data_IF_831462191083
#
_entry.id   IF_831462191083
#
_cell.length_a   1.000
_cell.length_b   1.000
_cell.length_c   1.000
_cell.angle_alpha   90.00
_cell.angle_beta   90.00
_cell.angle_gamma   90.00
#
_symmetry.space_group_name_H-M   'P 1'
#
loop_
_entity.id
_entity.type
_entity.pdbx_description
1 polymer ?
#
# COMPACT_ATOMS: atom_id res chain seq x y z
N UNK A 1 -14.69 -10.09 4.01
CA UNK A 1 -13.40 -10.60 3.78
C UNK A 1 -13.33 -11.02 5.34
N UNK A 2 -12.84 -12.41 5.73
CA UNK A 2 -12.73 -13.32 6.96
C UNK A 2 -11.48 -12.60 7.73
N UNK A 3 -11.32 -12.20 8.92
CA UNK A 3 -10.29 -11.58 9.53
C UNK A 3 -9.48 -12.07 10.01
N UNK A 4 -8.38 -12.08 10.28
CA UNK A 4 -6.97 -12.42 10.98
C UNK A 4 -7.21 -12.66 12.23
N UNK A 5 -6.81 -13.58 13.02
CA UNK A 5 -7.06 -13.15 14.60
C UNK A 5 -6.33 -12.33 15.22
N UNK A 6 -4.98 -12.22 14.87
CA UNK A 6 -4.18 -10.73 14.61
C UNK A 6 -4.92 -9.40 13.87
N UNK A 7 -5.79 -9.26 13.51
CA UNK A 7 -7.00 -8.25 13.06
C UNK A 7 -7.69 -8.06 14.38
N UNK A 8 -8.46 -9.24 14.78
CA UNK A 8 -9.17 -8.65 15.42
C UNK A 8 -8.63 -8.19 16.79
N UNK A 9 -7.91 -8.65 17.40
CA UNK A 9 -6.90 -8.25 18.43
C UNK A 9 -6.34 -7.00 18.48
N UNK A 10 -5.80 -6.30 17.04
CA UNK A 10 -5.49 -5.58 17.12
C UNK A 10 -6.73 -4.44 17.00
N UNK A 11 -7.66 -4.77 16.70
CA UNK A 11 -8.85 -4.09 16.60
C UNK A 11 -9.77 -3.88 17.89
N UNK A 12 -9.44 -4.83 19.03
CA UNK A 12 -10.14 -4.64 20.63
C UNK A 12 -9.10 -3.92 20.89
N UNK A 13 -7.86 -3.55 20.51
CA UNK A 13 -7.10 -2.66 21.34
C UNK A 13 -7.76 -1.22 22.00
N UNK A 14 -7.61 -0.99 23.19
CA UNK A 14 -8.13 0.38 23.83
C UNK A 14 -7.61 1.55 23.39
N UNK A 15 -6.41 1.63 22.96
CA UNK A 15 -5.24 2.62 22.36
C UNK A 15 -5.42 2.74 20.95
N UNK A 16 -5.41 3.88 20.59
CA UNK A 16 -5.61 4.26 18.82
C UNK A 16 -4.06 4.59 19.09
N UNK A 17 -3.39 4.25 18.63
CA UNK A 17 -2.03 4.78 18.36
C UNK A 17 -2.06 6.37 17.74
N UNK A 18 -0.96 7.25 17.61
CA UNK A 18 -0.64 8.48 16.52
C UNK A 18 -0.35 7.68 15.46
N UNK A 19 -0.25 6.12 14.93
CA UNK A 19 0.70 6.22 13.61
C UNK A 19 -0.66 5.61 13.08
N UNK A 20 -2.33 4.80 13.61
CA UNK A 20 -3.46 4.65 13.38
C UNK A 20 -4.03 5.40 13.23
N UNK A 21 -4.17 6.38 13.99
CA UNK A 21 -5.47 7.86 13.74
C UNK A 21 -4.15 9.06 12.61
N UNK A 22 -3.22 8.74 12.06
CA UNK A 22 -2.39 9.15 10.99
C UNK A 22 -2.34 8.72 9.69
N UNK A 23 -2.67 7.18 9.88
CA UNK A 23 -2.93 6.18 8.14
C UNK A 23 -4.49 6.43 8.11
N UNK A 24 -5.39 6.30 9.22
CA UNK A 24 -6.72 6.59 9.27
C UNK A 24 -7.48 8.08 8.42
N UNK A 25 -6.41 9.37 8.78
CA UNK A 25 -6.57 10.45 8.29
C UNK A 25 -6.40 10.27 6.99
N UNK A 26 -5.24 9.97 6.04
CA UNK A 26 -4.64 9.68 5.11
C UNK A 26 -5.48 8.98 4.41
N UNK A 27 -6.11 7.57 4.63
CA UNK A 27 -7.17 7.18 4.18
C UNK A 27 -7.84 7.93 3.51
N UNK A 28 -8.67 8.22 4.36
CA UNK A 28 -9.68 9.66 4.49
C UNK A 28 -10.00 10.46 3.75
N UNK A 29 -8.66 10.94 3.38
CA UNK A 29 -8.27 12.37 2.67
C UNK A 29 -7.73 12.12 0.96
N UNK A 30 -7.60 10.63 0.99
CA UNK A 30 -6.69 10.37 -0.39
C UNK A 30 -7.84 10.28 -1.22
N UNK A 31 -8.12 10.54 -2.53
CA UNK A 31 -8.96 10.55 -3.63
C UNK A 31 -8.47 9.02 -4.25
N UNK A 32 -8.53 7.98 -3.47
CA UNK A 32 -8.10 6.65 -4.15
C UNK A 32 -8.53 6.34 -5.03
N UNK A 33 -10.50 6.61 -5.70
CA UNK A 33 -10.52 6.14 -6.77
C UNK A 33 -10.43 6.99 -8.33
N UNK A 34 -9.86 8.04 -7.62
CA UNK A 34 -9.32 8.99 -9.20
C UNK A 34 -8.03 8.45 -8.98
N UNK A 35 -7.29 8.23 -8.14
CA UNK A 35 -5.86 7.59 -8.22
C UNK A 35 -5.81 6.29 -9.22
N UNK A 36 -6.32 5.40 -8.89
CA UNK A 36 -6.66 4.01 -9.66
C UNK A 36 -7.20 4.54 -10.99
N UNK A 37 -8.37 5.51 -11.22
CA UNK A 37 -8.55 5.84 -12.71
C UNK A 37 -6.89 6.26 -13.43
N UNK A 38 -6.20 6.80 -12.73
CA UNK A 38 -5.20 7.61 -13.16
C UNK A 38 -4.39 6.63 -13.79
N UNK A 39 -3.84 5.68 -12.60
CA UNK A 39 -2.49 4.81 -13.05
C UNK A 39 -2.88 3.67 -13.58
N UNK A 40 -3.94 3.05 -13.42
CA UNK A 40 -4.50 1.95 -14.09
C UNK A 40 -4.17 1.87 -15.64
N UNK A 41 -4.15 2.42 -16.23
CA UNK A 41 -3.59 2.09 -18.05
C UNK A 41 -2.72 1.92 -18.14
N UNK A 42 -1.78 2.49 -17.16
CA UNK A 42 -0.09 2.18 -16.98
C UNK A 42 0.27 1.04 -16.52
N UNK A 43 -0.84 0.53 -15.76
CA UNK A 43 -0.39 -0.92 -14.77
C UNK A 43 -0.35 -2.11 -15.34
N UNK A 44 0.41 -2.81 -14.58
CA UNK A 44 0.80 -3.80 -15.40
C UNK A 44 -0.74 -5.47 -15.60
N UNK A 45 -1.39 -5.69 -16.52
CA UNK A 45 -2.41 -6.90 -16.95
C UNK A 45 -2.13 -7.98 -16.36
N UNK A 46 -3.07 -8.89 -16.16
CA UNK A 46 -2.79 -10.29 -16.40
C UNK A 46 -3.19 -11.03 -17.83
N UNK A 47 -2.14 -11.21 -18.06
CA UNK A 47 -1.54 -11.78 -19.51
C UNK A 47 -0.74 -13.31 -19.26
N UNK A 48 -1.72 -14.10 -20.09
CA UNK A 48 -0.73 -15.81 -19.77
C UNK A 48 -0.91 -16.54 -18.41
N UNK A 49 -0.47 -17.56 -18.17
CA UNK A 49 -0.25 -18.54 -16.92
C UNK A 49 0.75 -17.81 -15.71
N UNK A 50 1.28 -16.59 -16.12
CA UNK A 50 2.24 -16.01 -15.27
C UNK A 50 1.77 -15.88 -13.66
N UNK A 51 2.58 -15.36 -12.86
CA UNK A 51 1.76 -15.13 -10.93
C UNK A 51 0.85 -13.31 -11.64
N UNK A 52 0.05 -13.11 -11.32
CA UNK A 52 -0.89 -12.09 -11.38
C UNK A 52 -0.27 -11.14 -10.68
N UNK A 53 -0.26 -9.86 -11.18
CA UNK A 53 0.37 -8.83 -10.74
C UNK A 53 0.01 -8.67 -9.58
N UNK A 54 0.48 -8.02 -8.42
CA UNK A 54 -0.21 -7.42 -7.01
C UNK A 54 -1.33 -6.20 -7.39
N UNK A 55 -2.31 -6.39 -6.78
CA UNK A 55 -3.25 -5.65 -6.53
C UNK A 55 -3.11 -4.09 -7.03
N UNK A 56 -3.18 -2.94 -7.54
CA UNK A 56 -2.67 -1.55 -7.94
C UNK A 56 -3.04 -0.76 -6.47
N UNK A 57 -4.41 -1.00 -5.74
CA UNK A 57 -4.66 -0.34 -4.74
C UNK A 57 -3.80 -0.58 -3.79
N UNK A 58 -3.15 -1.93 -3.47
CA UNK A 58 -2.04 -2.51 -2.91
C UNK A 58 -0.63 -1.90 -2.40
N UNK A 59 -0.59 -1.87 -4.18
CA UNK A 59 1.07 -0.71 -4.20
C UNK A 59 0.91 0.50 -4.31
N UNK A 60 -0.10 0.67 -4.26
CA UNK A 60 -0.45 2.31 -4.40
C UNK A 60 -0.63 2.89 -2.84
N UNK A 61 -0.93 1.74 -1.92
CA UNK A 61 -1.12 2.04 -0.83
C UNK A 61 -0.28 2.18 0.07
N UNK A 62 0.93 0.92 -0.25
CA UNK A 62 2.40 1.09 -0.09
C UNK A 62 3.12 2.00 -0.47
N UNK A 63 3.12 2.44 -1.42
CA UNK A 63 3.77 3.29 -1.99
C UNK A 63 3.39 4.86 -1.73
N UNK A 64 2.22 5.28 -1.14
CA UNK A 64 1.79 6.65 -0.11
C UNK A 64 2.18 6.48 1.20
N UNK A 65 2.04 5.29 1.93
CA UNK A 65 2.44 4.94 3.38
C UNK A 65 4.60 5.18 2.81
N UNK A 66 5.04 4.38 2.25
CA UNK A 66 6.55 4.83 1.83
C UNK A 66 6.87 6.58 1.75
N UNK A 67 6.31 7.13 1.41
CA UNK A 67 6.12 8.63 1.20
C UNK A 67 5.74 9.40 2.27
N UNK A 68 4.89 9.15 3.16
CA UNK A 68 4.49 9.58 4.35
C UNK A 68 5.18 9.47 5.58
N UNK A 69 5.79 8.38 5.70
CA UNK A 69 7.07 7.92 6.73
C UNK A 69 8.58 8.24 6.35
N UNK A 70 8.58 8.56 5.18
CA UNK A 70 10.29 8.99 4.52
C UNK A 70 10.95 7.69 4.43
N UNK A 71 10.28 6.45 4.24
CA UNK A 71 10.74 5.36 4.54
C UNK A 71 11.64 4.62 2.83
N UNK A 72 12.77 4.35 3.08
CA UNK A 72 13.60 3.60 1.16
C UNK A 72 12.05 2.27 1.20
N UNK A 73 12.35 2.01 -0.28
CA UNK A 73 11.78 0.45 -0.29
C UNK A 73 12.24 -0.82 0.69
N UNK A 74 12.96 -1.20 1.29
CA UNK A 74 13.08 -2.04 2.04
C UNK A 74 12.38 -1.48 3.50
N UNK A 75 12.74 -0.16 3.73
CA UNK A 75 12.20 0.48 5.07
C UNK A 75 10.91 0.24 5.17
N UNK A 76 10.23 0.61 3.52
CA UNK A 76 8.47 0.37 3.55
C UNK A 76 7.81 -1.50 3.85
N UNK A 77 9.00 -2.58 3.21
CA UNK A 77 8.79 -3.52 3.12
C UNK A 77 8.75 -4.27 4.59
N UNK A 78 10.00 -3.92 5.44
CA UNK A 78 10.00 -3.84 6.81
C UNK A 78 8.74 -3.36 7.45
N UNK A 79 8.48 -2.46 7.32
CA UNK A 79 7.72 -1.58 8.36
C UNK A 79 6.08 -2.58 8.11
N UNK A 80 5.58 -3.17 6.59
CA UNK A 80 4.68 -3.89 6.98
C UNK A 80 4.61 -5.26 7.44
N UNK A 81 5.80 -6.31 7.56
CA UNK A 81 6.62 -6.98 8.67
C UNK A 81 5.73 -6.48 10.18
N UNK A 82 6.45 -5.78 10.45
CA UNK A 82 6.76 -5.59 12.10
C UNK A 82 5.42 -4.69 12.26
N UNK A 83 5.08 -3.65 11.69
CA UNK A 83 4.04 -2.40 12.14
C UNK A 83 2.05 -2.75 11.60
N UNK A 84 1.50 -3.74 12.46
CA UNK A 84 0.60 -4.03 12.33
C UNK A 84 -0.66 -2.97 11.26
N UNK A 85 -0.26 -1.42 11.94
CA UNK A 85 -0.51 -0.29 11.82
C UNK A 85 -1.06 0.15 10.20
N UNK A 86 0.77 -0.01 9.88
CA UNK A 86 1.10 -0.15 8.52
C UNK A 86 0.50 -1.20 7.80
N UNK A 87 0.65 -2.75 7.68
CA UNK A 87 -0.02 -3.19 7.41
C UNK A 87 -1.45 -3.83 6.82
N UNK A 88 -1.88 -3.28 7.68
CA UNK A 88 -4.25 -2.78 8.16
C UNK A 88 -3.84 -2.02 6.88
N UNK A 89 -3.30 -0.85 6.99
CA UNK A 89 -3.49 0.77 5.96
C UNK A 89 -3.09 0.40 4.42
N UNK A 90 -2.04 -0.91 4.24
CA UNK A 90 -1.75 -1.45 2.78
C UNK A 90 -2.96 -2.26 2.50
N UNK A 91 -3.49 -3.55 3.59
CA UNK A 91 -4.40 -4.31 3.25
C UNK A 91 -3.46 -5.77 2.90
N UNK A 92 -2.66 -5.71 3.44
CA UNK A 92 -2.18 -7.25 3.79
C UNK A 92 -2.14 -8.52 4.85
N UNK A 93 -2.64 -9.00 4.32
CA UNK A 93 -2.75 -10.69 5.87
C UNK A 93 -1.65 -11.29 5.56
N UNK A 94 -1.35 -11.36 6.53
CA UNK A 94 0.24 -12.26 6.58
C UNK A 94 -0.18 -13.79 6.09
N UNK A 95 -1.29 -14.29 6.61
CA UNK A 95 -1.61 -16.04 6.89
C UNK A 95 -1.92 -15.90 5.25
N UNK A 96 -2.23 -15.20 4.27
CA UNK A 96 -2.75 -15.30 3.24
C UNK A 96 -1.52 -14.98 1.80
N UNK A 97 -0.72 -14.02 2.41
CA UNK A 97 -0.42 -13.67 1.10
C UNK A 97 1.37 -12.57 1.74
N UNK A 98 2.40 -12.86 1.01
CA UNK A 98 3.62 -12.00 1.27
C UNK A 98 3.19 -10.62 0.74
N UNK A 99 4.48 -10.10 2.01
CA UNK A 99 4.68 -8.54 1.36
C UNK A 99 4.94 -7.97 0.08
N UNK A 100 4.62 -7.39 -0.55
CA UNK A 100 5.74 -7.21 -1.91
C UNK A 100 7.15 -6.55 -1.63
N UNK A 101 7.60 -7.45 -2.37
CA UNK A 101 9.36 -6.99 -2.02
C UNK A 101 9.60 -5.75 -2.35
N UNK A 102 10.87 -5.01 -2.00
CA UNK A 102 11.53 -3.35 -2.19
C UNK A 102 11.43 -3.44 -3.76
N UNK A 103 11.98 -4.59 -4.37
CA UNK A 103 12.22 -4.58 -6.36
C UNK A 103 10.84 -4.31 -7.01
N UNK A 104 9.82 -4.75 -6.06
CA UNK A 104 8.40 -4.90 -6.46
C UNK A 104 8.09 -3.31 -6.30
N UNK A 105 8.39 -2.74 -4.93
CA UNK A 105 7.84 -1.31 -5.03
C UNK A 105 8.59 -0.33 -6.26
N UNK A 106 9.89 -0.81 -6.16
CA UNK A 106 10.85 0.24 -7.01
C UNK A 106 10.42 -0.01 -8.59
N UNK A 107 9.77 -0.96 -9.41
CA UNK A 107 9.55 -1.23 -10.44
C UNK A 107 8.00 -0.27 -10.16
N UNK A 108 6.83 -0.45 -9.23
CA UNK A 108 5.97 0.54 -9.12
C UNK A 108 6.03 2.27 -9.51
N UNK A 109 7.26 2.12 -8.08
CA UNK A 109 7.61 4.08 -8.48
C UNK A 109 8.12 4.63 -9.94
N UNK A 110 9.21 3.41 -10.48
CA UNK A 110 9.44 3.64 -11.99
C UNK A 110 8.51 3.79 -12.84
N UNK A 111 7.51 3.12 -12.99
CA UNK A 111 6.19 3.53 -13.62
C UNK A 111 5.35 4.54 -13.30
N UNK A 112 5.54 4.75 -12.03
CA UNK A 112 5.13 6.23 -11.98
C UNK A 112 5.54 7.67 -12.14
N UNK A 113 6.67 7.06 -12.33
CA UNK A 113 8.13 8.00 -12.88
C UNK A 113 7.85 8.29 -14.42
N UNK A 114 8.29 7.13 -14.92
CA UNK A 114 8.21 7.48 -16.42
C UNK A 114 6.66 7.62 -16.96
N UNK A 115 5.31 8.23 -16.58
CA UNK A 115 4.12 8.17 -17.05
C UNK A 115 4.25 9.52 -16.26
N UNK A 116 4.69 10.28 -15.43
CA UNK A 116 4.71 11.40 -14.91
C UNK A 116 3.90 11.87 -14.08
N UNK A 117 3.16 10.49 -13.23
CA UNK A 117 2.01 10.50 -12.58
C UNK A 117 2.37 10.95 -11.05
N UNK A 118 3.66 10.62 -10.35
CA UNK A 118 4.26 10.91 -8.76
C UNK A 118 3.31 12.55 -8.74
N UNK A 119 3.75 13.39 -9.35
CA UNK A 119 3.48 14.63 -9.43
C UNK A 119 1.81 14.82 -9.24
N UNK A 120 1.34 14.53 -10.13
CA UNK A 120 -0.39 13.86 -10.08
C UNK A 120 -0.97 13.28 -8.43
N UNK A 121 -0.43 12.69 -8.30
CA UNK A 121 -0.99 12.10 -7.06
C UNK A 121 -0.74 13.01 -5.87
N UNK A 122 0.37 13.43 -5.58
CA UNK A 122 0.78 14.49 -4.64
C UNK A 122 0.33 15.74 -4.47
N UNK A 123 -0.18 16.41 -5.91
CA UNK A 123 -0.72 17.63 -6.25
C UNK A 123 -2.18 18.01 -6.47
N UNK A 124 -2.77 16.60 -6.19
CA UNK A 124 -4.16 16.70 -5.64
C UNK A 124 -4.65 17.00 -4.47
#
# INVERSE_FOLDING_TARGET
MQKSFSDLEYAAKKKLTRRDVFLAKIDSVTPWSQLHKLIEPFYPKVEGAGRPPIGLARMLRMYVAQQCFGLSDEGIEDAIYDRQAIRGFVGIDLNRESVPDATTLLKFRRLLETNELTRKIFET
#
